data_IF_144794530307
#
_entry.id   IF_144794530307
#
_cell.length_a   1.000
_cell.length_b   1.000
_cell.length_c   1.000
_cell.angle_alpha   90.00
_cell.angle_beta   90.00
_cell.angle_gamma   90.00
#
_symmetry.space_group_name_H-M   'P 1'
#
loop_
_entity.id
_entity.type
_entity.pdbx_description
1 polymer ?
#
# COMPACT_ATOMS: atom_id res chain seq x y z
N UNK A 1 2.82 -10.33 13.41
CA UNK A 1 3.02 -9.29 11.55
C UNK A 1 3.55 -7.68 12.05
N UNK A 2 5.01 -7.61 11.61
CA UNK A 2 5.61 -6.73 11.18
C UNK A 2 4.90 -5.99 10.31
N UNK A 3 5.14 -4.39 10.40
CA UNK A 3 4.31 -3.64 9.56
C UNK A 3 4.87 -3.55 7.87
N UNK A 4 6.29 -4.08 8.06
CA UNK A 4 6.84 -4.40 6.23
C UNK A 4 6.63 -5.40 6.08
N UNK A 5 6.13 -6.57 7.02
CA UNK A 5 5.65 -7.97 6.43
C UNK A 5 4.00 -7.75 5.87
N UNK A 6 3.49 -7.01 6.51
CA UNK A 6 2.08 -6.77 5.87
C UNK A 6 2.14 -5.56 4.53
N UNK A 7 3.10 -5.04 4.67
CA UNK A 7 3.71 -4.52 3.68
C UNK A 7 3.82 -4.91 1.94
N UNK A 8 4.57 -6.43 2.53
CA UNK A 8 4.78 -6.89 1.37
C UNK A 8 4.06 -7.92 0.92
N UNK A 9 3.14 -8.38 1.76
CA UNK A 9 2.00 -9.06 1.43
C UNK A 9 0.84 -8.26 0.65
N UNK A 10 1.08 -7.18 1.17
CA UNK A 10 -0.33 -6.08 0.34
C UNK A 10 0.23 -6.27 -0.72
N UNK A 11 1.63 -5.89 -1.10
CA UNK A 11 2.25 -6.05 -2.77
C UNK A 11 1.87 -7.31 -3.49
N UNK A 12 1.72 -8.36 -2.73
CA UNK A 12 1.23 -9.91 -3.96
C UNK A 12 -0.11 -9.57 -4.04
N UNK A 13 -0.62 -9.21 -3.27
CA UNK A 13 -2.59 -9.07 -3.22
C UNK A 13 -2.87 -8.83 -4.89
N UNK A 14 -3.39 -9.95 -5.60
CA UNK A 14 -4.23 -9.69 -6.95
C UNK A 14 -5.39 -8.06 -6.79
N UNK A 15 -5.31 -7.54 -8.09
CA UNK A 15 -5.94 -6.66 -8.64
C UNK A 15 -7.25 -6.97 -9.35
N UNK A 16 -7.16 -8.28 -9.38
CA UNK A 16 -8.20 -8.88 -10.38
C UNK A 16 -9.44 -9.09 -10.20
N UNK A 17 -10.40 -8.91 -10.72
CA UNK A 17 -11.95 -9.45 -10.54
C UNK A 17 -12.52 -8.43 -8.77
N UNK A 18 -12.09 -7.45 -8.62
CA UNK A 18 -12.37 -6.79 -7.54
C UNK A 18 -14.01 -6.16 -7.25
N UNK A 19 -14.57 -6.24 -6.39
CA UNK A 19 -15.38 -5.48 -6.72
C UNK A 19 -15.41 -4.12 -5.95
N UNK A 20 -16.30 -2.72 -6.03
CA UNK A 20 -16.05 -1.26 -5.66
C UNK A 20 -15.68 -1.29 -3.86
N UNK A 21 -15.87 -2.17 -2.98
CA UNK A 21 -16.05 -2.39 -1.75
C UNK A 21 -14.72 -2.55 -1.82
N UNK A 22 -13.95 -3.82 -2.43
CA UNK A 22 -12.84 -4.73 -2.13
C UNK A 22 -11.80 -3.19 -2.34
N UNK A 23 -12.16 -2.50 -3.73
CA UNK A 23 -10.97 -1.47 -3.61
C UNK A 23 -11.38 -0.16 -2.96
N UNK A 24 -12.09 -0.13 -2.41
CA UNK A 24 -12.43 1.23 -1.22
C UNK A 24 -11.40 0.66 -0.36
N UNK A 25 -11.59 -1.22 0.14
CA UNK A 25 -10.74 -1.29 1.33
C UNK A 25 -9.23 -1.55 0.93
N UNK A 26 -9.15 -1.86 -0.13
CA UNK A 26 -7.20 -1.74 -0.90
C UNK A 26 -6.68 -0.04 -0.51
N UNK A 27 -7.84 0.36 -1.07
CA UNK A 27 -7.16 2.13 -1.23
C UNK A 27 -6.82 2.27 0.30
N UNK A 28 -7.79 2.01 1.45
CA UNK A 28 -7.46 2.24 2.45
C UNK A 28 -6.33 1.74 3.18
N UNK A 29 -6.59 0.35 2.98
CA UNK A 29 -5.17 0.02 3.46
C UNK A 29 -3.96 0.27 2.72
N UNK A 30 -3.78 0.22 1.91
CA UNK A 30 -2.75 0.81 1.38
C UNK A 30 -2.33 1.84 1.66
N UNK A 31 -2.91 3.30 2.11
CA UNK A 31 -2.70 4.12 2.52
C UNK A 31 -2.41 4.16 3.92
N UNK A 32 -2.67 3.15 5.07
CA UNK A 32 -2.37 2.83 5.90
C UNK A 32 -1.02 2.36 6.50
N UNK A 33 -0.80 1.21 5.22
CA UNK A 33 0.33 0.97 5.69
C UNK A 33 1.45 1.61 4.72
N UNK A 34 1.39 2.85 4.05
CA UNK A 34 1.93 3.87 3.48
C UNK A 34 2.30 4.74 4.70
N UNK A 35 1.40 5.26 5.44
CA UNK A 35 1.66 5.71 6.39
C UNK A 35 2.86 5.02 7.45
N UNK A 36 1.93 4.05 8.06
CA UNK A 36 3.12 3.66 8.84
C UNK A 36 4.07 2.96 8.34
N UNK A 37 5.01 2.65 7.27
CA UNK A 37 5.91 2.79 6.66
C UNK A 37 7.13 4.21 7.10
N UNK A 38 5.97 5.11 6.47
CA UNK A 38 6.71 6.63 6.49
C UNK A 38 7.21 6.85 8.52
N UNK A 39 6.80 6.29 9.41
CA UNK A 39 6.97 6.06 10.38
C UNK A 39 8.22 5.38 10.83
N UNK A 40 8.48 4.44 10.16
CA UNK A 40 9.86 3.20 10.10
C UNK A 40 10.66 4.35 9.24
N UNK A 41 10.83 4.86 8.34
CA UNK A 41 11.56 5.46 7.60
C UNK A 41 11.75 6.64 8.10
N UNK A 42 11.03 7.51 8.79
CA UNK A 42 11.85 8.97 10.03
C UNK A 42 12.48 8.15 10.72
N UNK A 43 12.69 7.45 11.46
CA UNK A 43 13.48 6.62 12.83
C UNK A 43 14.97 5.96 11.36
N UNK A 44 14.55 5.48 10.87
CA UNK A 44 15.58 4.41 10.53
C UNK A 44 16.17 5.12 8.81
N UNK A 45 15.64 5.99 8.08
CA UNK A 45 16.03 6.60 7.25
C UNK A 45 16.15 5.55 5.60
N UNK A 46 15.67 4.08 6.11
CA UNK A 46 16.05 3.20 5.07
C UNK A 46 15.69 3.24 3.43
N UNK A 47 16.63 3.43 2.83
CA UNK A 47 15.76 3.09 1.05
C UNK A 47 15.18 2.39 1.20
N UNK A 48 15.10 1.37 1.62
CA UNK A 48 14.45 0.12 0.96
C UNK A 48 12.87 0.16 1.70
N UNK A 49 12.78 1.07 2.52
CA UNK A 49 11.06 1.49 3.23
C UNK A 49 10.88 2.15 1.80
N UNK A 50 11.38 3.65 1.92
CA UNK A 50 11.23 4.21 0.52
C UNK A 50 10.19 3.68 -0.55
N UNK A 51 11.00 2.81 -1.11
CA UNK A 51 10.92 1.93 -2.30
C UNK A 51 9.68 1.52 -2.42
N UNK A 52 9.57 0.57 -1.05
CA UNK A 52 8.25 0.25 -0.67
C UNK A 52 7.03 0.90 -0.80
N UNK A 53 7.53 1.83 0.08
CA UNK A 53 6.06 3.44 0.08
C UNK A 53 6.17 3.54 -1.62
N UNK A 54 6.80 3.57 -2.71
CA UNK A 54 6.41 3.74 -3.43
C UNK A 54 5.36 2.61 -4.31
N UNK A 55 6.56 1.77 -4.49
CA UNK A 55 5.40 0.20 -5.04
C UNK A 55 4.06 0.67 -4.44
N UNK A 56 3.70 0.48 -3.37
CA UNK A 56 2.63 0.39 -2.59
C UNK A 56 1.46 1.78 -3.10
N UNK A 57 2.41 2.82 -3.38
CA UNK A 57 1.79 3.97 -3.48
C UNK A 57 1.19 3.79 -5.14
N UNK A 58 1.99 2.98 -5.75
CA UNK A 58 1.56 2.58 -7.68
C UNK A 58 0.28 2.10 -7.51
N UNK A 59 0.74 0.54 -6.35
CA UNK A 59 -0.75 -0.18 -5.97
C UNK A 59 -2.35 0.72 -6.09
N UNK A 60 -1.70 1.72 -5.18
CA UNK A 60 -2.96 2.55 -4.94
C UNK A 60 -3.85 3.22 -5.53
N UNK A 61 -2.91 4.56 -6.30
CA UNK A 61 -3.26 4.69 -7.73
C UNK A 61 -3.81 4.01 -8.77
N UNK A 62 -3.15 2.60 -8.93
CA UNK A 62 -4.06 2.16 -9.76
C UNK A 62 -5.38 1.44 -9.26
N UNK A 63 -5.75 1.28 -8.52
CA UNK A 63 -6.90 0.93 -7.47
C UNK A 63 -7.69 2.21 -7.40
N UNK A 64 -7.36 3.24 -7.47
CA UNK A 64 -8.36 4.73 -7.54
C UNK A 64 -8.36 5.27 -8.56
N UNK A 65 -7.64 4.84 -9.60
CA UNK A 65 -7.78 5.29 -11.16
C UNK A 65 -9.20 4.74 -11.13
N UNK A 66 -9.34 3.31 -11.09
CA UNK A 66 -10.37 2.55 -10.92
C UNK A 66 -12.16 2.80 -10.57
N UNK A 67 -11.66 3.55 -9.38
CA UNK A 67 -12.69 3.62 -8.58
C UNK A 67 -13.75 4.67 -8.98
N UNK A 68 -12.95 5.80 -9.75
CA UNK A 68 -13.69 7.45 -10.31
C UNK A 68 -14.16 8.72 -9.54
N UNK A 69 -13.06 8.14 -8.39
CA UNK A 69 -13.04 8.92 -7.16
C UNK A 69 -12.00 9.85 -6.82
#
# INVERSE_FOLDING_TARGET
MSTIEQALEFEQTSLKSLSTSDRIKLSRQAKSLILDLNQIYKSKKDQNIMDLMKRLTTIKRKVEKRLKV
#
